data_IF_261363987347
#
_entry.id   IF_261363987347
#
_cell.length_a   1.000
_cell.length_b   1.000
_cell.length_c   1.000
_cell.angle_alpha   90.00
_cell.angle_beta   90.00
_cell.angle_gamma   90.00
#
_symmetry.space_group_name_H-M   'P 1'
#
loop_
_entity.id
_entity.type
_entity.pdbx_description
1 polymer ?
#
# COMPACT_ATOMS: atom_id res chain seq x y z
N UNK A 1 -25.11 -11.95 18.43
CA UNK A 1 -26.19 -10.79 17.36
C UNK A 1 -24.88 -11.09 16.48
N UNK A 2 -25.11 -11.25 14.98
CA UNK A 2 -24.08 -11.48 14.08
C UNK A 2 -23.73 -9.87 13.70
N UNK A 3 -22.42 -9.64 13.73
CA UNK A 3 -21.77 -8.26 13.09
C UNK A 3 -22.28 -7.92 11.58
N UNK A 4 -22.70 -8.98 10.79
CA UNK A 4 -22.99 -8.69 9.52
C UNK A 4 -24.36 -7.59 9.53
N UNK A 5 -25.35 -7.96 10.71
CA UNK A 5 -26.75 -7.42 10.52
C UNK A 5 -26.48 -6.01 11.05
N UNK A 6 -25.43 -5.74 11.45
CA UNK A 6 -25.41 -3.83 12.36
C UNK A 6 -24.62 -3.21 10.92
N UNK A 7 -23.82 -4.03 10.19
CA UNK A 7 -23.61 -3.06 8.60
C UNK A 7 -24.29 -2.94 7.50
N UNK A 8 -25.06 -4.03 7.12
CA UNK A 8 -26.45 -3.69 6.43
C UNK A 8 -27.59 -2.93 6.61
N UNK A 9 -27.63 -3.04 7.93
CA UNK A 9 -28.83 -1.52 8.52
C UNK A 9 -27.99 -0.32 8.34
N UNK A 10 -26.30 -0.32 8.70
CA UNK A 10 -26.20 1.16 8.38
C UNK A 10 -25.96 1.57 6.67
N UNK A 11 -25.50 0.87 5.75
CA UNK A 11 -25.59 0.83 4.39
C UNK A 11 -27.17 0.83 3.17
N UNK A 12 -27.73 0.02 4.40
CA UNK A 12 -29.35 0.18 3.55
C UNK A 12 -29.07 -1.04 2.34
N UNK A 13 -28.46 -2.04 2.71
CA UNK A 13 -27.94 -2.80 2.04
C UNK A 13 -28.06 -3.88 2.44
N UNK A 14 -28.50 -5.43 1.52
CA UNK A 14 -28.73 -6.35 1.69
C UNK A 14 -27.60 -7.46 2.11
N UNK A 15 -27.65 -8.37 2.53
CA UNK A 15 -26.33 -9.84 3.07
C UNK A 15 -26.05 -9.57 1.82
N UNK A 16 -26.95 -10.59 0.52
CA UNK A 16 -26.81 -10.36 -0.59
C UNK A 16 -25.89 -9.64 -1.63
N UNK A 17 -26.61 -8.22 -1.35
CA UNK A 17 -25.90 -7.54 -1.98
C UNK A 17 -23.90 -6.59 -1.29
N UNK A 18 -24.06 -7.28 -0.16
CA UNK A 18 -22.58 -6.76 0.40
C UNK A 18 -21.66 -8.35 0.86
N UNK A 19 -22.65 -9.25 0.05
CA UNK A 19 -21.84 -10.30 -0.64
C UNK A 19 -21.28 -10.43 -2.21
N UNK A 20 -22.39 -9.59 -2.52
CA UNK A 20 -22.17 -9.69 -4.08
C UNK A 20 -20.53 -8.18 -4.13
N UNK A 21 -20.71 -7.35 -3.26
CA UNK A 21 -19.63 -6.97 -3.30
C UNK A 21 -18.20 -7.46 -3.31
N UNK A 22 -18.15 -7.98 -1.80
CA UNK A 22 -17.07 -9.11 -1.73
C UNK A 22 -16.52 -10.01 -2.90
N UNK A 23 -17.62 -10.32 -3.51
CA UNK A 23 -17.26 -11.68 -4.44
C UNK A 23 -16.70 -10.42 -5.79
N UNK A 24 -17.13 -9.38 -5.81
CA UNK A 24 -16.65 -8.40 -6.93
C UNK A 24 -15.11 -7.60 -6.67
N UNK A 25 -14.76 -8.12 -5.45
CA UNK A 25 -13.53 -8.00 -5.36
C UNK A 25 -12.58 -9.54 -5.71
N UNK A 26 -13.15 -10.46 -5.81
CA UNK A 26 -12.36 -11.67 -6.37
C UNK A 26 -12.00 -11.95 -7.72
N UNK A 27 -11.04 -12.59 -7.72
CA UNK A 27 -10.86 -12.58 -8.89
C UNK A 27 -9.93 -14.06 -8.98
N UNK A 28 -10.46 -15.31 -9.59
CA UNK A 28 -9.90 -16.68 -9.07
C UNK A 28 -8.70 -16.54 -9.40
N UNK A 29 -8.06 -16.54 -10.74
CA UNK A 29 -6.83 -16.62 -11.77
C UNK A 29 -5.78 -15.54 -11.35
N UNK A 30 -4.64 -15.68 -10.94
CA UNK A 30 -3.28 -15.04 -10.33
C UNK A 30 -3.46 -14.65 -12.01
N UNK A 31 -3.22 -12.84 -12.26
CA UNK A 31 -2.60 -12.79 -13.25
C UNK A 31 -1.13 -12.43 -13.56
N UNK A 32 -0.75 -13.85 -13.85
CA UNK A 32 0.46 -14.50 -14.15
C UNK A 32 1.30 -14.04 -15.51
N UNK A 33 2.11 -12.80 -15.64
CA UNK A 33 2.72 -12.39 -16.52
C UNK A 33 4.28 -12.64 -16.97
N UNK A 34 4.58 -13.00 -17.81
CA UNK A 34 6.51 -13.32 -17.21
C UNK A 34 7.51 -12.90 -16.58
N UNK A 35 7.16 -11.16 -16.42
CA UNK A 35 7.68 -10.59 -15.94
C UNK A 35 7.72 -10.97 -14.23
N UNK A 36 6.16 -11.73 -13.83
CA UNK A 36 6.03 -12.24 -12.20
C UNK A 36 6.69 -13.19 -12.36
N UNK A 37 6.71 -14.54 -13.25
CA UNK A 37 7.16 -15.61 -13.36
C UNK A 37 8.81 -15.46 -13.38
N UNK A 38 9.33 -14.45 -13.75
CA UNK A 38 10.95 -14.38 -14.35
C UNK A 38 11.39 -13.62 -12.96
N UNK A 39 10.36 -12.59 -11.65
CA UNK A 39 10.82 -12.04 -10.71
C UNK A 39 10.43 -13.42 -9.84
N UNK A 40 9.97 -14.42 -9.48
CA UNK A 40 9.37 -14.84 -8.65
C UNK A 40 10.56 -16.25 -8.87
N UNK A 41 11.12 -16.58 -9.94
CA UNK A 41 11.72 -17.59 -10.66
C UNK A 41 13.26 -17.31 -9.88
N UNK A 42 13.98 -15.78 -10.26
CA UNK A 42 14.74 -15.10 -9.95
C UNK A 42 15.00 -15.18 -8.36
N UNK A 43 14.25 -14.36 -7.70
CA UNK A 43 14.29 -13.67 -6.25
C UNK A 43 13.78 -15.02 -5.18
N UNK A 44 12.69 -15.87 -5.21
CA UNK A 44 12.23 -16.60 -4.47
C UNK A 44 12.41 -17.91 -5.16
N UNK A 45 13.13 -18.56 -6.34
CA UNK A 45 13.40 -19.68 -7.03
C UNK A 45 12.26 -20.50 -6.72
N UNK A 46 10.97 -19.73 -7.24
CA UNK A 46 10.09 -20.89 -7.08
C UNK A 46 9.79 -21.31 -8.86
N UNK A 47 9.78 -22.59 -9.24
CA UNK A 47 9.34 -22.76 -10.28
C UNK A 47 8.20 -22.32 -11.45
N UNK A 48 8.41 -22.06 -12.68
CA UNK A 48 7.10 -22.04 -13.20
C UNK A 48 5.93 -22.68 -13.16
N UNK A 49 6.04 -23.67 -12.96
CA UNK A 49 4.88 -24.65 -13.11
C UNK A 49 4.57 -25.05 -11.77
N UNK A 50 4.67 -24.17 -10.75
CA UNK A 50 4.67 -24.40 -9.38
C UNK A 50 4.32 -23.07 -8.57
N UNK A 51 4.24 -22.13 -9.55
CA UNK A 51 4.20 -20.54 -9.13
C UNK A 51 2.33 -20.72 -8.95
N UNK A 52 1.64 -20.85 -9.92
CA UNK A 52 0.55 -21.06 -9.86
C UNK A 52 -0.37 -21.39 -8.38
N UNK A 53 -0.21 -22.58 -8.05
CA UNK A 53 -0.45 -22.92 -6.86
C UNK A 53 0.13 -22.49 -5.95
N UNK A 54 1.22 -22.51 -5.80
CA UNK A 54 1.96 -21.24 -4.50
C UNK A 54 1.00 -20.29 -3.83
N UNK A 55 0.85 -19.12 -5.12
CA UNK A 55 0.24 -18.02 -5.25
C UNK A 55 -0.93 -17.79 -4.99
N UNK A 56 -1.91 -18.75 -5.12
CA UNK A 56 -3.07 -19.30 -5.26
C UNK A 56 -3.11 -19.84 -2.62
N UNK A 57 -2.65 -20.47 -2.94
CA UNK A 57 -1.65 -21.21 -1.44
C UNK A 57 -1.67 -19.87 -0.34
N UNK A 58 -0.84 -18.59 -1.07
CA UNK A 58 -1.01 -17.89 -0.12
C UNK A 58 -1.71 -17.08 -0.36
N UNK A 59 -2.45 -16.65 -1.68
CA UNK A 59 -3.93 -15.33 -1.59
C UNK A 59 -4.66 -16.19 -0.61
N UNK A 60 -5.55 -17.60 -0.81
CA UNK A 60 -6.30 -17.74 0.15
C UNK A 60 -6.59 -18.12 1.15
N UNK A 61 -5.25 -18.07 2.49
CA UNK A 61 -5.05 -18.04 3.66
C UNK A 61 -4.99 -16.45 3.92
N UNK A 62 -4.53 -15.57 3.36
CA UNK A 62 -4.31 -14.32 3.38
C UNK A 62 -5.72 -13.65 3.62
N UNK A 63 -6.86 -13.85 2.36
CA UNK A 63 -8.22 -13.14 2.05
C UNK A 63 -8.75 -14.06 3.45
N UNK A 64 -8.92 -15.03 3.57
CA UNK A 64 -9.80 -15.70 5.00
C UNK A 64 -9.45 -14.87 5.91
N UNK A 65 -8.38 -14.59 6.11
CA UNK A 65 -7.76 -13.33 7.27
C UNK A 65 -8.58 -12.26 7.32
N UNK A 66 -8.34 -11.40 6.33
CA UNK A 66 -8.74 -10.15 5.58
C UNK A 66 -9.03 -10.16 4.01
N UNK A 67 -10.79 -10.00 4.01
CA UNK A 67 -11.30 -9.37 2.66
C UNK A 67 -10.73 -8.40 1.94
N UNK A 68 -9.26 -8.06 1.88
CA UNK A 68 -9.11 -7.22 1.20
C UNK A 68 -8.91 -7.13 0.21
N UNK A 69 -9.63 -6.11 -0.69
CA UNK A 69 -9.62 -5.93 -2.44
C UNK A 69 -8.41 -5.90 -2.97
N UNK A 70 -7.33 -5.78 -2.73
CA UNK A 70 -6.15 -5.65 -3.13
C UNK A 70 -5.54 -7.05 -2.58
N UNK A 71 -5.66 -8.30 -2.22
CA UNK A 71 -5.50 -9.57 -1.92
C UNK A 71 -6.08 -10.60 -2.88
N UNK A 72 -7.55 -9.69 -2.89
CA UNK A 72 -8.42 -10.96 -3.51
C UNK A 72 -8.50 -10.22 -5.13
N UNK A 73 -7.82 -9.15 -5.60
CA UNK A 73 -7.19 -8.73 -7.02
C UNK A 73 -5.45 -8.93 -7.08
N UNK A 74 -5.11 -9.86 -6.19
CA UNK A 74 -3.73 -9.80 -6.94
C UNK A 74 -2.73 -8.90 -6.59
N UNK A 75 -3.53 -7.34 -6.05
CA UNK A 75 -2.02 -6.78 -6.25
C UNK A 75 -0.91 -7.03 -5.86
N UNK A 76 -0.77 -7.56 -4.71
CA UNK A 76 0.64 -8.14 -4.46
C UNK A 76 1.50 -8.72 -5.34
N UNK A 77 0.92 -9.21 -6.07
CA UNK A 77 2.07 -9.87 -7.44
C UNK A 77 2.18 -8.33 -8.38
N UNK A 78 1.78 -7.18 -7.89
CA UNK A 78 2.64 -5.86 -9.12
C UNK A 78 3.13 -5.05 -7.78
N UNK A 79 4.39 -4.91 -8.03
CA UNK A 79 5.61 -3.63 -7.13
C UNK A 79 4.73 -2.48 -7.57
N UNK A 80 3.57 -2.00 -7.74
CA UNK A 80 3.35 -0.52 -7.48
C UNK A 80 4.35 0.32 -7.08
N UNK A 81 5.70 0.08 -6.65
CA UNK A 81 6.23 1.36 -6.39
C UNK A 81 7.37 1.75 -7.78
N UNK A 82 7.06 0.88 -8.64
CA UNK A 82 7.53 0.73 -9.56
C UNK A 82 7.50 1.57 -10.35
N UNK A 83 5.68 1.94 -10.58
CA UNK A 83 4.85 2.45 -11.26
C UNK A 83 5.15 4.06 -10.90
N UNK A 84 5.78 4.69 -9.69
CA UNK A 84 6.41 5.87 -8.97
C UNK A 84 7.11 6.45 -10.12
N UNK A 85 6.22 8.09 -10.38
CA UNK A 85 7.62 8.55 -10.80
C UNK A 85 8.62 8.73 -11.41
N UNK A 86 8.96 8.52 -9.63
CA UNK A 86 10.69 8.73 -8.87
C UNK A 86 11.21 7.22 -8.68
N UNK A 87 10.73 6.49 -9.37
CA UNK A 87 11.41 4.89 -8.84
C UNK A 87 12.65 5.09 -9.21
N UNK A 88 13.01 5.54 -10.33
CA UNK A 88 14.60 5.81 -10.69
C UNK A 88 15.55 6.40 -10.33
N UNK A 89 14.99 7.20 -9.61
CA UNK A 89 15.84 8.74 -8.51
C UNK A 89 15.68 7.71 -7.05
N UNK A 90 14.75 6.78 -7.01
CA UNK A 90 14.81 6.19 -5.51
C UNK A 90 16.25 5.04 -5.84
N UNK A 91 16.56 4.53 -7.25
CA UNK A 91 17.21 3.45 -7.04
C UNK A 91 18.56 3.98 -7.11
N UNK A 92 18.37 4.94 -7.93
CA UNK A 92 19.73 5.78 -7.84
C UNK A 92 20.80 6.55 -6.30
N UNK A 93 19.70 7.41 -5.92
CA UNK A 93 20.51 8.09 -5.10
C UNK A 93 20.17 6.57 -3.55
N UNK A 94 20.04 5.42 -3.41
CA UNK A 94 20.03 4.23 -2.56
C UNK A 94 21.21 3.44 -3.05
N UNK A 95 21.50 3.34 -3.88
CA UNK A 95 23.05 3.16 -4.30
C UNK A 95 23.65 3.61 -4.33
N UNK A 96 23.92 4.97 -4.66
CA UNK A 96 24.95 5.74 -4.87
C UNK A 96 25.18 6.24 -3.41
N UNK A 97 24.16 7.06 -2.92
CA UNK A 97 24.15 8.47 -2.02
C UNK A 97 23.88 7.29 -0.74
N UNK A 98 23.48 6.10 -0.39
CA UNK A 98 22.93 5.73 0.67
C UNK A 98 21.49 6.16 1.23
N UNK A 99 20.47 6.11 0.25
CA UNK A 99 19.33 6.91 0.71
C UNK A 99 18.31 5.73 1.68
N UNK A 100 17.82 6.32 2.31
CA UNK A 100 16.85 4.73 2.60
C UNK A 100 15.44 5.22 2.65
N UNK A 101 14.77 4.12 2.48
CA UNK A 101 13.32 3.65 2.28
C UNK A 101 12.66 2.92 3.17
N UNK A 102 11.33 3.79 3.23
CA UNK A 102 10.13 2.66 4.21
C UNK A 102 9.32 2.44 3.20
N UNK A 103 8.45 1.54 3.75
CA UNK A 103 7.53 1.13 3.10
C UNK A 103 6.71 0.82 3.95
N UNK A 104 5.14 2.02 4.07
CA UNK A 104 4.28 2.17 5.23
C UNK A 104 3.03 1.48 4.70
N UNK A 105 2.59 0.35 5.57
CA UNK A 105 1.06 -0.37 5.14
C UNK A 105 1.90 -1.29 4.07
N UNK A 106 2.96 -2.05 4.24
CA UNK A 106 3.46 -2.71 3.21
C UNK A 106 3.00 -3.93 3.10
N UNK A 107 1.72 -4.39 3.46
CA UNK A 107 1.34 -5.90 3.43
C UNK A 107 2.00 -6.92 3.44
N UNK A 108 2.23 -7.84 2.30
CA UNK A 108 2.72 -8.69 1.84
C UNK A 108 4.63 -8.81 1.86
N UNK A 109 4.51 -6.62 1.97
CA UNK A 109 6.08 -6.47 1.44
C UNK A 109 6.81 -6.82 0.14
N UNK A 110 5.73 -6.48 -0.89
CA UNK A 110 6.48 -6.90 -2.70
C UNK A 110 7.25 -5.51 -3.21
N UNK A 111 7.00 -4.82 -2.29
CA UNK A 111 7.84 -3.44 -3.23
C UNK A 111 8.64 -3.45 -2.49
N UNK A 112 9.14 -3.45 -0.86
CA UNK A 112 10.48 -3.90 -0.23
C UNK A 112 11.31 -4.81 -1.05
N UNK A 113 10.69 -5.65 -1.54
CA UNK A 113 11.26 -6.63 -2.11
C UNK A 113 11.90 -6.76 -3.61
N UNK A 114 10.82 -6.00 -4.33
CA UNK A 114 11.22 -5.17 -5.55
C UNK A 114 12.56 -4.70 -5.17
N UNK A 115 12.27 -3.82 -4.44
CA UNK A 115 13.75 -2.68 -4.13
C UNK A 115 14.70 -3.43 -4.34
N UNK A 116 15.18 -4.46 -3.01
CA UNK A 116 15.72 -5.78 -3.05
C UNK A 116 16.68 -6.00 -4.49
N UNK A 117 15.39 -6.45 -5.24
CA UNK A 117 15.63 -7.27 -6.21
C UNK A 117 16.25 -6.45 -7.20
N UNK A 118 15.99 -4.98 -7.17
CA UNK A 118 16.25 -3.59 -8.35
C UNK A 118 17.43 -3.44 -7.68
N UNK A 119 18.56 -3.74 -6.87
CA UNK A 119 19.72 -3.83 -6.46
C UNK A 119 19.90 -2.57 -5.29
N UNK A 120 18.87 -2.04 -4.47
CA UNK A 120 19.18 -1.77 -3.45
C UNK A 120 19.68 -2.42 -2.01
N UNK A 121 20.60 -2.20 -1.46
CA UNK A 121 21.09 -2.66 -0.37
C UNK A 121 20.03 -2.63 1.08
N UNK A 122 19.90 -3.80 1.33
CA UNK A 122 18.44 -4.31 1.69
C UNK A 122 18.73 -3.66 2.92
N UNK A 123 19.87 -3.04 3.90
CA UNK A 123 19.72 -2.52 4.97
C UNK A 123 19.44 -1.89 5.21
N UNK A 124 18.97 -0.68 3.71
CA UNK A 124 18.22 0.62 3.84
C UNK A 124 17.38 0.66 3.72
N UNK A 125 16.46 -0.44 3.93
CA UNK A 125 15.25 -0.86 3.99
C UNK A 125 14.07 -0.92 4.87
N UNK A 126 13.41 -0.25 5.20
CA UNK A 126 11.88 -0.59 6.25
C UNK A 126 10.74 -0.91 5.86
N UNK A 127 9.82 -1.89 6.04
CA UNK A 127 8.51 -2.17 5.62
C UNK A 127 7.89 -2.40 7.25
N UNK A 128 6.64 -1.50 7.25
CA UNK A 128 5.59 -1.67 8.16
C UNK A 128 4.64 -1.68 7.89
N UNK A 129 3.66 -3.10 8.72
CA UNK A 129 2.33 -3.02 8.99
C UNK A 129 1.53 -3.47 9.81
N UNK A 130 0.44 -2.77 10.15
CA UNK A 130 -0.12 -2.60 11.47
C UNK A 130 -0.28 -4.35 11.50
N UNK A 131 -0.59 -5.36 10.72
CA UNK A 131 -0.83 -6.48 10.83
C UNK A 131 0.21 -7.46 10.78
N UNK A 132 0.81 -8.15 11.71
CA UNK A 132 1.69 -9.14 12.09
C UNK A 132 1.62 -10.38 10.70
N UNK A 133 0.34 -10.80 10.72
CA UNK A 133 0.00 -11.80 9.87
C UNK A 133 0.28 -11.21 8.31
N UNK A 134 0.15 -10.83 8.07
CA UNK A 134 0.86 -10.32 6.26
C UNK A 134 2.11 -10.25 6.40
N UNK A 135 2.80 -10.11 7.32
CA UNK A 135 4.12 -10.04 7.56
C UNK A 135 5.04 -11.16 7.04
N UNK A 136 4.08 -12.46 7.76
CA UNK A 136 4.50 -13.88 7.58
C UNK A 136 4.33 -14.48 6.89
N UNK A 137 3.02 -13.72 5.89
CA UNK A 137 2.44 -14.43 4.46
C UNK A 137 3.52 -13.98 3.16
N UNK A 138 4.27 -12.69 3.62
CA UNK A 138 5.08 -12.43 2.59
C UNK A 138 5.67 -13.26 2.94
N UNK A 139 7.12 -13.80 3.85
CA UNK A 139 7.81 -14.58 3.88
C UNK A 139 7.85 -15.89 3.56
N UNK A 140 6.43 -16.41 3.38
CA UNK A 140 5.98 -17.41 2.94
C UNK A 140 6.02 -17.51 1.34
N UNK A 141 5.46 -16.17 0.89
CA UNK A 141 5.00 -16.01 -0.51
C UNK A 141 6.79 -15.47 -1.32
N UNK A 142 7.41 -15.26 -0.42
CA UNK A 142 8.79 -15.00 -1.09
C UNK A 142 9.99 -15.74 -0.80
N UNK A 143 9.79 -16.61 0.52
CA UNK A 143 10.79 -17.56 0.64
C UNK A 143 11.94 -16.73 1.56
N UNK A 144 11.97 -16.01 1.92
CA UNK A 144 12.96 -15.09 2.33
C UNK A 144 12.71 -14.94 3.66
N UNK A 145 12.15 -15.29 4.71
CA UNK A 145 11.84 -15.51 5.98
C UNK A 145 13.27 -15.22 6.85
N UNK A 146 13.87 -16.27 6.61
CA UNK A 146 15.12 -15.90 7.48
C UNK A 146 16.18 -14.76 7.19
N UNK A 147 16.46 -14.47 6.30
CA UNK A 147 17.25 -13.22 5.90
C UNK A 147 16.43 -11.93 6.33
N UNK A 148 15.18 -11.70 6.11
CA UNK A 148 14.41 -10.67 6.36
C UNK A 148 14.32 -10.82 8.17
N UNK A 149 14.03 -11.49 8.82
CA UNK A 149 13.92 -11.59 10.25
C UNK A 149 15.39 -11.52 10.87
N UNK A 150 16.61 -11.76 10.29
CA UNK A 150 17.62 -11.35 11.04
C UNK A 150 17.75 -10.31 10.49
N UNK A 151 17.54 -9.80 9.27
CA UNK A 151 17.86 -8.00 9.72
C UNK A 151 16.75 -7.09 9.93
N UNK A 152 15.72 -7.52 10.55
CA UNK A 152 14.88 -6.78 11.13
C UNK A 152 14.16 -5.83 9.76
N UNK A 153 14.11 -6.59 8.71
CA UNK A 153 13.26 -5.67 7.62
C UNK A 153 11.93 -5.36 7.93
N UNK A 154 10.86 -6.01 8.39
CA UNK A 154 9.80 -6.14 8.97
C UNK A 154 9.58 -6.19 10.25
N UNK A 155 8.33 -5.18 10.36
CA UNK A 155 7.85 -4.98 11.58
C UNK A 155 6.46 -4.46 11.67
N UNK A 156 6.20 -4.30 13.04
CA UNK A 156 4.28 -4.00 13.21
C UNK A 156 4.59 -2.68 13.02
N UNK A 157 3.84 -2.28 12.78
CA UNK A 157 3.27 -0.72 12.88
C UNK A 157 2.22 0.36 12.70
N UNK A 158 1.92 1.00 13.70
CA UNK A 158 0.68 1.77 13.98
C UNK A 158 1.06 3.30 13.47
N UNK A 159 0.66 4.04 13.07
CA UNK A 159 0.54 5.53 12.17
C UNK A 159 0.06 6.02 13.52
N UNK A 160 -0.86 5.81 14.12
CA UNK A 160 -1.61 6.64 15.41
C UNK A 160 -0.95 6.18 16.38
N UNK A 161 -0.04 5.40 17.18
CA UNK A 161 1.30 5.25 18.13
C UNK A 161 2.40 6.53 17.56
N UNK A 162 2.37 7.21 19.09
CA UNK A 162 3.14 8.51 18.78
C UNK A 162 4.89 7.77 19.41
N UNK A 163 4.28 6.62 20.17
CA UNK A 163 5.37 5.93 20.76
C UNK A 163 6.38 5.58 19.80
N UNK A 164 5.96 4.08 18.53
CA UNK A 164 6.14 4.00 17.56
C UNK A 164 6.63 5.21 16.51
N UNK A 165 5.80 5.57 16.33
CA UNK A 165 6.75 7.46 15.37
C UNK A 165 8.04 7.98 15.60
N UNK A 166 8.03 8.17 17.69
CA UNK A 166 9.22 8.52 17.78
C UNK A 166 10.53 7.63 17.69
N UNK A 167 10.31 6.66 18.10
CA UNK A 167 11.26 5.55 18.12
C UNK A 167 11.88 5.15 16.87
N UNK A 168 11.18 5.43 15.49
CA UNK A 168 11.27 5.07 13.76
C UNK A 168 12.56 5.94 13.64
N UNK A 169 13.36 5.47 13.16
CA UNK A 169 14.65 6.53 12.20
C UNK A 169 13.54 6.84 11.06
N UNK A 170 13.59 8.61 10.75
CA UNK A 170 13.01 8.80 8.80
C UNK A 170 13.37 8.69 7.93
N UNK A 171 12.98 7.77 6.98
CA UNK A 171 13.84 7.37 5.85
C UNK A 171 13.86 8.29 4.66
N UNK A 172 14.75 8.68 3.88
CA UNK A 172 14.84 9.55 3.22
C UNK A 172 13.59 9.53 2.37
N UNK A 173 13.28 8.54 1.42
CA UNK A 173 12.07 8.14 0.95
C UNK A 173 11.01 7.33 2.15
N UNK A 174 10.02 8.08 1.96
CA UNK A 174 8.78 6.97 2.33
C UNK A 174 7.34 6.73 1.02
N UNK A 175 7.54 5.11 1.04
CA UNK A 175 6.54 4.83 0.33
C UNK A 175 5.03 4.54 0.43
N UNK A 176 3.76 4.72 0.01
CA UNK A 176 2.45 4.70 1.05
C UNK A 176 1.52 4.04 -0.05
N UNK A 177 1.58 2.96 -0.55
CA UNK A 177 0.33 2.48 -1.09
C UNK A 177 -0.31 1.65 -0.80
N UNK A 178 -1.75 2.26 -1.34
CA UNK A 178 -2.73 1.86 -0.96
C UNK A 178 -3.83 2.28 0.54
N UNK A 179 -2.87 3.13 1.14
CA UNK A 179 -3.07 3.41 2.83
C UNK A 179 -4.15 4.74 3.11
N UNK A 180 -3.77 5.58 2.54
CA UNK A 180 -3.96 7.11 3.26
C UNK A 180 -5.67 6.88 2.74
N UNK A 181 -6.22 6.37 1.41
CA UNK A 181 -7.85 6.44 0.87
C UNK A 181 -8.83 5.74 1.99
N UNK A 182 -7.83 5.06 2.85
CA UNK A 182 -8.57 4.05 4.16
C UNK A 182 -9.28 4.81 5.01
N UNK A 183 -9.17 6.24 5.16
CA UNK A 183 -9.28 7.08 5.86
C UNK A 183 -10.60 8.20 5.93
N UNK A 184 -11.49 8.53 6.42
CA UNK A 184 -11.91 10.16 6.28
C UNK A 184 -11.18 10.63 6.30
N UNK A 185 -11.91 12.16 5.98
CA UNK A 185 -11.48 13.07 5.32
C UNK A 185 -10.61 14.09 6.42
N UNK A 186 -10.71 13.72 7.90
CA UNK A 186 -10.41 14.36 9.15
C UNK A 186 -9.06 13.28 9.28
N UNK A 187 -9.03 12.23 9.33
CA UNK A 187 -8.51 10.97 9.55
C UNK A 187 -7.22 11.14 8.90
N UNK A 188 -7.43 11.16 7.47
CA UNK A 188 -6.54 11.71 6.44
C UNK A 188 -5.91 12.54 6.50
N UNK A 189 -6.06 13.68 6.86
CA UNK A 189 -5.20 15.21 7.69
C UNK A 189 -4.33 14.47 8.32
N UNK A 190 -4.61 14.27 10.21
CA UNK A 190 -3.88 13.29 10.83
C UNK A 190 -2.74 12.64 10.31
N UNK A 191 -3.43 11.60 9.14
CA UNK A 191 -2.51 10.79 8.94
C UNK A 191 -1.50 11.42 8.12
N UNK A 192 -1.71 12.14 7.46
CA UNK A 192 -0.41 12.86 6.57
C UNK A 192 -0.02 13.67 7.16
N UNK A 193 0.05 14.34 8.29
CA UNK A 193 0.81 15.25 9.59
C UNK A 193 1.80 14.00 10.39
N UNK A 194 1.26 12.74 10.51
CA UNK A 194 2.49 11.70 10.88
C UNK A 194 3.09 11.16 10.25
N UNK A 195 2.67 10.96 8.76
CA UNK A 195 3.47 10.49 7.99
C UNK A 195 4.66 11.20 7.84
N UNK A 196 4.65 12.19 7.64
CA UNK A 196 5.96 13.62 7.44
C UNK A 196 6.90 13.05 8.94
N UNK A 197 6.58 12.53 9.81
CA UNK A 197 7.80 12.01 10.94
C UNK A 197 8.39 11.04 10.43
N UNK A 198 7.90 9.88 9.06
CA UNK A 198 8.62 8.75 8.53
C UNK A 198 9.46 9.14 7.55
N UNK A 199 9.76 10.57 6.94
CA UNK A 199 9.92 10.99 5.37
C UNK A 199 11.00 12.33 6.39
N UNK A 200 12.46 11.73 5.65
CA UNK A 200 13.13 13.20 5.64
C UNK A 200 13.11 14.36 4.53
N UNK A 201 12.78 13.31 3.38
CA UNK A 201 13.10 14.25 1.81
C UNK A 201 11.09 14.49 0.86
N UNK A 202 11.27 12.96 0.88
CA UNK A 202 9.90 12.64 0.08
C UNK A 202 9.14 11.24 0.62
N UNK A 203 7.78 11.97 0.16
CA UNK A 203 6.36 11.17 0.14
C UNK A 203 6.28 10.54 -1.22
N UNK A 204 5.77 9.05 -1.20
CA UNK A 204 5.15 9.08 -2.87
C UNK A 204 4.24 7.48 -2.48
N UNK A 205 3.72 7.37 -3.55
CA UNK A 205 2.79 6.69 -3.11
C UNK A 205 1.57 6.71 -4.43
N UNK A 206 0.60 5.88 -4.15
CA UNK A 206 -0.61 5.25 -5.06
C UNK A 206 -1.84 4.84 -4.36
N UNK A 207 -3.09 5.43 -4.79
CA UNK A 207 -3.88 5.35 -3.99
C UNK A 207 -5.67 5.49 -4.67
N UNK A 208 -6.69 5.09 -4.03
CA UNK A 208 -7.92 5.00 -5.30
C UNK A 208 -8.14 6.40 -5.31
N UNK A 209 -8.60 7.37 -5.97
CA UNK A 209 -8.87 8.44 -6.68
C UNK A 209 -10.11 8.61 -7.18
N UNK A 210 -10.55 9.81 -7.41
CA UNK A 210 -11.31 10.00 -8.07
C UNK A 210 -11.75 11.41 -9.20
N UNK A 211 -11.83 11.53 -10.00
CA UNK A 211 -11.88 12.74 -11.16
C UNK A 211 -12.58 14.11 -10.36
N UNK A 212 -13.50 13.77 -9.54
CA UNK A 212 -13.81 15.26 -8.38
C UNK A 212 -13.78 14.44 -7.18
N UNK A 213 -13.57 14.66 -5.87
CA UNK A 213 -12.88 14.24 -4.97
C UNK A 213 -14.76 14.11 -4.15
N UNK A 214 -14.82 12.78 -3.42
CA UNK A 214 -15.84 12.01 -2.86
C UNK A 214 -15.72 11.67 -1.98
N UNK A 215 -16.41 11.69 -0.73
CA UNK A 215 -16.95 10.56 -0.06
C UNK A 215 -17.47 9.10 -0.43
N UNK A 216 -17.34 7.87 0.22
CA UNK A 216 -18.11 6.72 0.13
C UNK A 216 -18.05 5.80 1.01
N UNK A 217 -18.75 4.67 1.39
CA UNK A 217 -18.77 4.28 2.52
C UNK A 217 -17.66 3.16 2.20
N UNK A 218 -16.80 2.97 3.72
CA UNK A 218 -15.55 1.76 3.94
C UNK A 218 -16.36 0.39 3.78
N UNK A 219 -15.66 -0.34 2.39
CA UNK A 219 -16.46 -0.97 1.97
C UNK A 219 -15.53 -2.57 2.58
N UNK A 220 -14.62 -2.82 3.73
CA UNK A 220 -13.93 -3.15 4.49
C UNK A 220 -14.42 -3.40 6.18
N UNK A 221 -14.76 -2.47 6.34
CA UNK A 221 -15.11 -2.08 7.80
C UNK A 221 -16.43 -2.35 8.03
N UNK A 222 -16.14 -3.45 8.90
CA UNK A 222 -17.42 -3.75 9.62
C UNK A 222 -18.55 -3.48 10.51
N UNK A 223 -17.97 -2.03 11.24
CA UNK A 223 -18.38 -0.74 11.77
C UNK A 223 -18.87 0.03 11.39
N UNK A 224 -19.03 0.05 10.12
CA UNK A 224 -19.35 1.44 8.50
C UNK A 224 -18.09 2.04 8.77
N UNK A 225 -18.27 3.85 8.14
CA UNK A 225 -17.34 4.66 8.17
C UNK A 225 -17.66 4.91 6.71
N UNK A 226 -16.66 6.24 6.50
CA UNK A 226 -16.66 6.76 5.14
C UNK A 226 -15.27 7.15 5.36
N UNK A 227 -14.90 6.78 3.97
CA UNK A 227 -13.41 7.26 3.80
C UNK A 227 -13.66 8.22 2.21
N UNK A 228 -12.42 8.99 2.02
CA UNK A 228 -12.75 10.15 0.73
C UNK A 228 -11.54 9.67 -0.15
N UNK A 229 -12.06 9.64 -1.69
CA UNK A 229 -11.04 9.40 -2.25
C UNK A 229 -10.87 10.96 -3.00
N UNK A 230 -9.46 10.93 -3.27
CA UNK A 230 -9.41 12.80 -4.40
C UNK A 230 -8.85 12.74 -5.33
N UNK A 231 -9.66 14.06 -6.18
CA UNK A 231 -8.77 14.64 -7.25
C UNK A 231 -7.35 14.53 -6.98
N UNK A 232 -6.65 15.13 -7.80
CA UNK A 232 -4.94 15.96 -7.90
C UNK A 232 -5.47 17.07 -6.95
N UNK A 233 -6.10 17.68 -7.36
CA UNK A 233 -6.35 19.48 -7.08
C UNK A 233 -6.90 19.16 -5.35
N UNK A 234 -7.78 18.37 -5.56
CA UNK A 234 -8.26 18.24 -3.64
C UNK A 234 -7.22 17.32 -3.17
N UNK A 235 -6.09 16.61 -3.28
CA UNK A 235 -5.00 16.27 -2.90
C UNK A 235 -4.37 17.12 -2.48
N UNK A 236 -3.81 17.77 -3.31
CA UNK A 236 -2.59 19.41 -3.14
C UNK A 236 -3.08 20.17 -1.84
N UNK A 237 -4.47 20.57 -2.07
CA UNK A 237 -4.73 21.22 -1.01
C UNK A 237 -4.91 20.81 -0.09
N UNK A 238 -5.28 19.13 0.66
CA UNK A 238 -5.31 18.81 1.67
C UNK A 238 -3.59 18.57 2.56
N UNK A 239 -2.83 18.49 1.43
CA UNK A 239 -1.49 18.41 1.98
C UNK A 239 -0.76 19.94 2.33
N UNK A 240 -1.51 20.78 1.53
CA UNK A 240 -0.62 22.24 2.05
C UNK A 240 -1.00 22.67 3.06
N UNK A 241 -2.89 22.58 3.31
CA UNK A 241 -3.45 22.99 4.31
C UNK A 241 -2.68 22.32 6.01
N UNK A 242 -2.70 20.80 6.01
CA UNK A 242 -2.21 20.21 6.96
C UNK A 242 -0.72 20.03 7.28
N UNK A 243 -0.19 20.46 6.34
CA UNK A 243 1.55 20.72 6.14
C UNK A 243 2.14 22.47 6.16
N UNK A 244 1.13 23.27 6.02
CA UNK A 244 1.38 24.80 5.95
C UNK A 244 2.23 25.39 4.88
N UNK A 245 2.56 24.29 4.07
CA UNK A 245 3.18 24.49 2.53
C UNK A 245 4.31 23.31 2.92
N UNK A 246 5.10 23.43 4.24
CA UNK A 246 6.65 22.41 3.98
C UNK A 246 6.43 21.22 3.57
N UNK A 247 5.18 20.42 2.96
CA UNK A 247 5.15 19.42 2.09
C UNK A 247 4.49 19.96 0.91
N UNK A 248 4.87 20.16 -0.04
CA UNK A 248 4.21 20.03 -1.40
C UNK A 248 3.91 19.06 -2.17
N UNK A 249 2.71 18.66 -2.97
CA UNK A 249 3.09 17.45 -3.92
C UNK A 249 3.53 18.36 -5.22
N UNK A 250 4.07 17.58 -5.64
CA UNK A 250 4.96 17.64 -6.68
C UNK A 250 4.49 17.37 -8.07
N UNK A 251 3.46 16.33 -7.59
CA UNK A 251 2.74 15.72 -8.70
C UNK A 251 1.58 14.70 -8.31
N UNK A 252 0.72 14.67 -9.07
CA UNK A 252 -0.41 13.91 -8.73
C UNK A 252 -1.13 13.64 -9.69
N UNK A 253 -1.21 12.31 -10.62
CA UNK A 253 -2.02 12.06 -11.78
C UNK A 253 -2.78 10.97 -11.11
N UNK A 254 -3.97 11.00 -12.10
CA UNK A 254 -4.87 10.15 -12.42
C UNK A 254 -4.92 8.87 -13.48
N UNK A 255 -5.01 7.79 -12.65
CA UNK A 255 -5.12 6.34 -13.73
C UNK A 255 -6.24 5.97 -13.95
N UNK A 256 -6.25 5.13 -14.95
CA UNK A 256 -7.30 4.16 -15.33
C UNK A 256 -7.05 2.87 -14.69
N UNK A 257 -8.05 2.47 -13.89
CA UNK A 257 -7.20 0.91 -12.89
C UNK A 257 -7.93 0.30 -13.91
N UNK A 258 -7.32 -0.72 -14.60
CA UNK A 258 -7.93 -1.61 -15.39
C UNK A 258 -8.93 -2.76 -14.95
N UNK A 259 -8.60 -3.12 -13.91
CA UNK A 259 -9.41 -4.32 -13.27
C UNK A 259 -10.16 -3.78 -12.23
N UNK A 260 -11.09 -2.80 -12.38
CA UNK A 260 -12.55 -2.31 -11.66
C UNK A 260 -13.16 -2.02 -12.90
N UNK A 261 -14.48 -2.58 -12.83
CA UNK A 261 -15.45 -2.51 -13.54
C UNK A 261 -16.12 -0.99 -13.05
N UNK A 262 -15.76 0.54 -13.26
CA UNK A 262 -16.61 1.53 -12.88
C UNK A 262 -15.35 2.86 -13.20
N UNK A 263 -15.73 3.91 -12.95
CA UNK A 263 -14.86 5.24 -13.05
C UNK A 263 -14.01 5.24 -12.06
N UNK A 264 -13.34 4.25 -11.07
CA UNK A 264 -12.57 4.57 -10.27
C UNK A 264 -11.01 4.48 -10.53
N UNK A 265 -10.52 5.40 -10.13
CA UNK A 265 -9.33 6.34 -10.72
C UNK A 265 -7.94 5.95 -9.86
N UNK A 266 -6.68 5.03 -10.09
CA UNK A 266 -5.52 5.57 -9.11
C UNK A 266 -5.22 6.95 -9.08
N UNK A 267 -4.65 7.33 -8.23
CA UNK A 267 -4.21 8.76 -7.55
C UNK A 267 -2.23 8.14 -7.25
N UNK A 268 -1.75 8.29 -8.66
CA UNK A 268 -0.13 8.44 -8.26
C UNK A 268 -0.02 9.80 -8.05
N UNK A 269 1.18 9.67 -6.73
CA UNK A 269 1.64 10.93 -6.10
C UNK A 269 2.67 11.49 -5.50
N UNK A 270 3.27 12.28 -5.70
CA UNK A 270 4.91 12.09 -5.10
C UNK A 270 5.00 13.71 -4.53
N UNK A 271 4.90 14.06 -3.04
CA UNK A 271 4.69 15.16 -1.62
C UNK A 271 6.29 15.41 -1.66
N UNK A 272 7.33 16.30 -1.92
CA UNK A 272 8.35 16.77 -1.31
C UNK A 272 7.93 17.67 -0.38
N UNK A 273 9.41 17.50 0.59
CA UNK A 273 9.68 18.70 1.58
C UNK A 273 10.03 19.89 0.84
N UNK A 274 9.41 21.02 1.26
CA UNK A 274 10.54 22.10 0.86
C UNK A 274 11.79 22.66 1.67
N UNK A 275 12.78 22.89 1.10
CA UNK A 275 13.65 23.37 1.69
C UNK A 275 13.41 25.12 2.40
N UNK A 276 13.86 24.99 3.55
CA UNK A 276 13.74 26.32 3.92
C UNK A 276 14.85 27.36 3.11
N UNK A 277 14.10 28.50 2.93
CA UNK A 277 15.37 29.29 2.52
C UNK A 277 15.67 30.20 3.78
#
# INVERSE_FOLDING_TARGET
>A
MNCIVVLLNFLKMSTDEFAEIKASFYIDEPPITGDIETFFANYASIPTLALRDHLIAIRERAWQSCNYPCLGRWRFLRSSIKQSPIYAEILEKCKQEGATVIDFGCCLGQDVRQLVYDGVPIDQIRGYDLEPFFIEQGYELFRDGEVMKEKKIFAPGDIFDNQFLNEIEPAYYLYVGSFIHLFDAETQRDVCRRLTKLAKRVIAGRQSGASIAREHPKLTSLTGGKAIQHSPESFTRMWDDVTDGEWQVESATLETIEDVKGSDKGLIFVVRKQERQ
#
